data_IF_206436690802
#
_entry.id   IF_206436690802
#
_cell.length_a   1.000
_cell.length_b   1.000
_cell.length_c   1.000
_cell.angle_alpha   90.00
_cell.angle_beta   90.00
_cell.angle_gamma   90.00
#
_symmetry.space_group_name_H-M   'P 1'
#
loop_
_entity.id
_entity.type
_entity.pdbx_description
1 polymer ?
#
# COMPACT_ATOMS: atom_id res chain seq x y z
N UNK A 1 7.71 -18.18 -15.40
CA UNK A 1 8.30 -17.08 -16.02
C UNK A 1 7.69 -16.22 -17.26
N UNK A 2 6.26 -16.39 -17.24
CA UNK A 2 5.66 -15.98 -18.19
C UNK A 2 4.70 -14.75 -17.66
N UNK A 3 4.99 -14.86 -16.23
CA UNK A 3 4.17 -13.82 -15.32
C UNK A 3 4.65 -12.49 -15.71
N UNK A 4 6.04 -12.01 -15.34
CA UNK A 4 7.03 -10.91 -15.35
C UNK A 4 7.07 -10.09 -16.43
N UNK A 5 6.73 -10.55 -18.01
CA UNK A 5 6.79 -10.05 -19.11
C UNK A 5 5.43 -9.19 -19.26
N UNK A 6 4.45 -9.82 -18.56
CA UNK A 6 3.26 -8.61 -18.89
C UNK A 6 3.26 -7.67 -17.62
N UNK A 7 4.18 -7.93 -16.67
CA UNK A 7 3.92 -6.47 -15.61
C UNK A 7 4.70 -5.47 -16.18
N UNK A 8 5.77 -6.14 -16.79
CA UNK A 8 6.91 -4.58 -17.18
C UNK A 8 6.10 -4.07 -18.52
N UNK A 9 5.53 -5.01 -19.00
CA UNK A 9 4.78 -4.02 -20.13
C UNK A 9 3.60 -3.16 -19.90
N UNK A 10 2.86 -3.42 -18.12
CA UNK A 10 1.68 -2.71 -17.88
C UNK A 10 2.59 -1.64 -17.65
N UNK A 11 3.63 -1.70 -16.87
CA UNK A 11 4.88 -0.75 -16.17
C UNK A 11 5.05 0.80 -17.41
N UNK A 12 5.40 -0.08 -18.15
CA UNK A 12 6.31 0.84 -19.10
C UNK A 12 4.95 1.81 -20.44
N UNK A 13 3.93 0.65 -20.76
CA UNK A 13 2.86 1.19 -21.39
C UNK A 13 2.06 2.60 -20.61
N UNK A 14 1.78 2.12 -19.35
CA UNK A 14 1.01 3.02 -18.05
C UNK A 14 2.08 4.28 -18.12
N UNK A 15 3.55 3.94 -17.48
CA UNK A 15 4.04 5.15 -17.89
C UNK A 15 3.99 6.24 -18.51
N UNK A 16 3.92 5.90 -19.81
CA UNK A 16 4.37 6.22 -20.88
C UNK A 16 2.73 7.07 -21.24
N UNK A 17 1.91 6.53 -21.21
CA UNK A 17 0.65 6.92 -21.38
C UNK A 17 0.46 8.21 -19.84
N UNK A 18 0.91 8.17 -19.02
CA UNK A 18 0.66 8.94 -17.73
C UNK A 18 1.46 9.88 -17.28
N UNK A 19 2.46 9.98 -18.41
CA UNK A 19 4.14 10.71 -17.94
C UNK A 19 3.82 12.02 -17.48
N UNK A 20 3.01 12.97 -17.67
CA UNK A 20 2.71 14.14 -16.93
C UNK A 20 1.94 13.66 -15.55
N UNK A 21 1.23 12.70 -15.19
CA UNK A 21 1.06 12.58 -13.96
C UNK A 21 2.03 12.02 -13.11
N UNK A 22 2.67 11.14 -14.00
CA UNK A 22 3.96 10.59 -12.83
C UNK A 22 4.75 11.33 -12.53
N UNK A 23 5.30 12.03 -13.43
CA UNK A 23 6.22 12.90 -13.33
C UNK A 23 5.85 14.13 -11.91
N UNK A 24 4.79 14.20 -11.97
CA UNK A 24 4.23 15.24 -11.36
C UNK A 24 4.04 15.02 -9.89
N UNK A 25 3.63 13.69 -9.70
CA UNK A 25 3.66 12.48 -8.68
C UNK A 25 4.97 12.68 -7.89
N UNK A 26 6.38 11.92 -8.65
CA UNK A 26 7.70 12.34 -8.26
C UNK A 26 7.68 13.43 -8.01
N UNK A 27 7.73 14.06 -8.24
CA UNK A 27 7.89 15.90 -7.83
C UNK A 27 7.62 16.43 -6.65
N UNK A 28 6.15 16.20 -6.60
CA UNK A 28 5.19 16.55 -5.18
C UNK A 28 6.14 15.79 -3.93
N UNK A 29 6.59 14.00 -4.11
CA UNK A 29 7.00 13.53 -3.35
C UNK A 29 8.26 14.17 -3.22
N UNK A 30 9.05 14.92 -4.31
CA UNK A 30 10.50 15.21 -3.74
C UNK A 30 10.45 16.34 -2.98
N UNK A 31 9.27 17.09 -3.33
CA UNK A 31 9.13 19.00 -2.65
C UNK A 31 8.98 18.36 -1.02
N UNK A 32 7.72 17.68 -0.93
CA UNK A 32 7.31 16.64 0.53
C UNK A 32 9.01 16.62 1.30
N UNK A 33 9.95 15.83 0.72
CA UNK A 33 11.11 15.08 1.44
C UNK A 33 11.83 16.52 1.60
N UNK A 34 11.95 17.64 0.71
CA UNK A 34 12.85 18.83 0.36
C UNK A 34 12.61 19.30 1.30
N UNK A 35 11.36 19.94 1.85
CA UNK A 35 10.36 20.37 2.96
C UNK A 35 10.54 19.40 4.68
N UNK A 36 11.47 18.55 4.67
CA UNK A 36 11.56 18.09 5.60
C UNK A 36 10.14 17.10 6.47
N UNK A 37 9.31 17.06 5.54
CA UNK A 37 8.15 16.08 5.87
C UNK A 37 8.44 14.87 6.02
N UNK A 38 7.95 14.25 6.71
CA UNK A 38 7.71 12.80 6.97
C UNK A 38 6.32 12.48 5.87
N UNK A 39 6.95 11.16 5.13
CA UNK A 39 6.33 10.52 3.99
C UNK A 39 4.95 9.59 4.44
N UNK A 40 5.67 9.38 5.95
CA UNK A 40 4.47 8.09 7.12
C UNK A 40 4.88 6.70 6.62
N UNK A 41 5.67 6.52 5.91
CA UNK A 41 5.74 5.21 5.10
C UNK A 41 5.19 5.39 3.43
N UNK A 42 4.13 6.68 2.97
CA UNK A 42 3.94 6.42 2.05
C UNK A 42 5.18 7.39 1.08
N UNK A 43 6.12 6.87 0.55
CA UNK A 43 6.98 7.01 -0.25
C UNK A 43 6.25 7.44 -1.89
N UNK A 44 6.98 7.73 -2.65
CA UNK A 44 6.81 7.50 -4.12
C UNK A 44 7.06 6.37 -4.71
N UNK A 45 7.77 5.70 -4.36
CA UNK A 45 8.01 4.35 -4.47
C UNK A 45 6.91 3.33 -3.86
N UNK A 46 6.27 3.92 -2.90
CA UNK A 46 4.80 3.15 -2.73
C UNK A 46 3.98 3.46 -3.61
N UNK A 47 3.58 4.50 -3.87
CA UNK A 47 2.57 4.72 -5.00
C UNK A 47 2.76 4.10 -5.98
N UNK A 48 4.09 4.45 -6.86
CA UNK A 48 4.35 3.46 -7.98
C UNK A 48 4.27 1.94 -7.69
N UNK A 49 4.36 1.31 -6.69
CA UNK A 49 4.06 -0.04 -6.27
C UNK A 49 2.38 -0.02 -5.89
N UNK A 50 1.86 0.57 -5.49
CA UNK A 50 0.36 0.66 -5.38
C UNK A 50 -0.47 0.80 -6.61
N UNK A 51 -0.09 1.34 -8.09
CA UNK A 51 -0.28 2.03 -9.32
C UNK A 51 -0.33 0.56 -10.54
N UNK A 52 0.92 -0.18 -9.79
CA UNK A 52 1.30 -0.95 -10.26
C UNK A 52 0.51 -2.46 -10.06
N UNK A 53 0.46 -2.45 -8.89
CA UNK A 53 -0.58 -3.41 -8.55
C UNK A 53 -1.82 -3.47 -8.83
N UNK A 54 -2.60 -2.28 -8.95
CA UNK A 54 -4.25 -1.65 -9.07
C UNK A 54 -3.71 -2.24 -10.66
N UNK A 55 -3.13 -1.77 -11.70
CA UNK A 55 -3.26 -2.01 -12.80
C UNK A 55 -3.11 -3.82 -13.09
N UNK A 56 -2.24 -4.48 -12.08
CA UNK A 56 -1.91 -5.93 -12.61
C UNK A 56 -3.37 -7.02 -12.32
N UNK A 57 -3.95 -6.26 -11.13
CA UNK A 57 -5.31 -6.93 -10.46
C UNK A 57 -6.31 -6.81 -10.50
N UNK A 58 -6.93 -5.49 -11.50
CA UNK A 58 -8.04 -5.13 -12.53
C UNK A 58 -8.71 -6.13 -13.56
N UNK A 59 -9.92 -5.78 -13.52
CA UNK A 59 -10.83 -6.70 -14.44
C UNK A 59 -10.49 -6.77 -15.73
N UNK A 60 -10.12 -5.39 -16.12
CA UNK A 60 -9.69 -5.10 -17.53
C UNK A 60 -8.86 -4.06 -17.86
N UNK A 61 -8.62 -3.61 -19.30
CA UNK A 61 -7.48 -2.87 -19.56
C UNK A 61 -8.03 -1.45 -19.09
N UNK A 62 -9.48 -0.95 -18.93
CA UNK A 62 -9.51 0.39 -18.70
C UNK A 62 -9.48 0.70 -17.11
N UNK A 63 -10.36 -0.98 -16.60
CA UNK A 63 -10.69 -0.45 -15.26
C UNK A 63 -8.65 -0.13 -14.38
N UNK A 64 -7.63 -1.13 -15.08
CA UNK A 64 -6.09 -0.96 -14.87
C UNK A 64 -5.73 0.36 -14.96
N UNK A 65 -5.90 1.31 -16.79
CA UNK A 65 -6.08 2.53 -16.68
C UNK A 65 -6.44 3.67 -15.36
N UNK A 66 -7.56 3.05 -15.12
CA UNK A 66 -7.97 4.17 -14.00
C UNK A 66 -7.24 4.01 -12.35
N UNK A 67 -6.92 2.55 -12.54
CA UNK A 67 -6.64 2.26 -11.07
C UNK A 67 -5.16 2.46 -11.19
N UNK A 68 -4.65 2.62 -12.04
CA UNK A 68 -3.23 3.10 -12.05
C UNK A 68 -3.44 5.04 -12.07
N UNK A 69 -4.10 5.39 -12.53
CA UNK A 69 -4.12 6.78 -11.85
C UNK A 69 -4.26 7.41 -10.42
N UNK A 70 -5.70 6.49 -9.93
CA UNK A 70 -5.53 6.25 -8.33
C UNK A 70 -4.32 6.07 -7.48
N UNK A 71 -3.73 5.01 -7.78
CA UNK A 71 -3.06 4.08 -7.37
C UNK A 71 -1.89 5.34 -6.89
N UNK A 72 -1.19 5.99 -8.01
CA UNK A 72 -0.62 7.49 -8.27
C UNK A 72 -0.46 8.47 -7.42
N UNK A 73 -2.02 8.66 -7.19
CA UNK A 73 -2.48 9.96 -6.48
C UNK A 73 -2.60 9.62 -4.77
N UNK A 74 -2.62 8.00 -4.77
CA UNK A 74 -3.11 7.66 -3.18
C UNK A 74 -3.24 7.84 -2.15
N UNK A 75 -1.72 8.75 -1.71
CA UNK A 75 -1.07 9.31 -0.62
C UNK A 75 -1.48 10.76 -0.67
N UNK A 76 -2.30 11.45 -1.47
CA UNK A 76 -2.49 12.62 -1.61
C UNK A 76 -3.48 12.90 -0.54
N UNK A 77 -3.98 12.36 0.35
CA UNK A 77 -5.07 12.54 1.33
C UNK A 77 -4.06 12.80 2.68
N UNK A 78 -3.15 12.03 2.71
CA UNK A 78 -1.86 11.70 3.67
C UNK A 78 -1.12 13.21 3.79
N UNK A 79 -0.81 13.74 2.61
CA UNK A 79 0.20 14.31 2.14
C UNK A 79 0.05 16.15 2.49
N UNK A 80 -1.68 15.75 2.19
CA UNK A 80 -2.49 17.08 1.98
C UNK A 80 -3.63 17.09 2.50
N UNK A 81 -3.65 16.64 3.91
CA UNK A 81 -5.35 16.65 4.25
C UNK A 81 -6.05 17.67 3.99
N UNK A 82 -5.75 19.30 4.24
CA UNK A 82 -6.35 20.01 4.56
C UNK A 82 -6.42 20.63 3.07
N UNK A 83 -6.15 20.29 2.03
CA UNK A 83 -5.65 21.00 0.17
C UNK A 83 -6.01 19.16 -0.61
N UNK A 84 -6.15 18.49 -0.35
CA UNK A 84 -6.37 16.87 -0.66
C UNK A 84 -7.18 16.71 -2.06
N UNK A 85 -8.70 17.40 -2.14
CA UNK A 85 -9.32 17.94 -3.14
C UNK A 85 -8.75 18.69 -3.98
N UNK A 86 -8.19 19.84 -3.65
CA UNK A 86 -7.48 20.84 -4.65
C UNK A 86 -6.06 20.08 -5.28
N UNK A 87 -5.27 19.05 -4.37
CA UNK A 87 -4.34 18.43 -4.91
C UNK A 87 -4.68 17.22 -5.76
N UNK A 88 -5.55 16.79 -5.80
CA UNK A 88 -6.55 15.85 -6.78
C UNK A 88 -6.56 16.40 -7.81
N UNK A 89 -7.63 17.59 -8.19
CA UNK A 89 -8.18 18.50 -9.25
C UNK A 89 -6.82 18.81 -10.11
N UNK A 90 -5.56 19.24 -9.68
CA UNK A 90 -4.51 19.55 -9.88
C UNK A 90 -3.44 17.90 -10.73
N UNK A 91 -3.97 17.28 -10.27
CA UNK A 91 -3.36 15.75 -10.81
C UNK A 91 -4.39 15.39 -12.13
N UNK A 92 -5.68 15.69 -12.00
CA UNK A 92 -6.96 15.41 -12.87
C UNK A 92 -6.54 15.51 -13.93
N UNK A 93 -6.75 17.18 -13.79
CA UNK A 93 -6.56 17.92 -14.85
C UNK A 93 -5.24 17.29 -15.93
N UNK A 94 -4.14 17.05 -15.55
CA UNK A 94 -2.92 16.29 -16.50
C UNK A 94 -3.38 15.12 -17.52
N UNK A 95 -4.86 14.46 -16.73
CA UNK A 95 -5.23 12.63 -17.31
C UNK A 95 -6.55 12.94 -18.10
N UNK A 96 -7.32 14.25 -17.36
CA UNK A 96 -9.09 14.25 -17.86
C UNK A 96 -9.29 14.10 -19.01
N UNK A 97 -8.08 14.46 -20.09
CA UNK A 97 -8.72 14.33 -21.44
C UNK A 97 -8.70 13.08 -21.84
N UNK A 98 -8.20 12.04 -21.05
CA UNK A 98 -7.79 10.71 -21.48
C UNK A 98 -9.19 9.85 -20.88
N UNK A 99 -9.81 10.76 -19.57
CA UNK A 99 -11.65 9.52 -19.41
C UNK A 99 -12.52 10.40 -19.49
N UNK A 100 -13.40 9.43 -19.78
CA UNK A 100 -15.04 10.55 -19.72
C UNK A 100 -15.21 10.87 -18.16
N UNK A 101 -16.26 11.56 -18.13
CA UNK A 101 -16.63 12.50 -16.70
C UNK A 101 -16.96 11.61 -15.72
N UNK A 102 -17.28 10.48 -15.99
CA UNK A 102 -18.09 9.19 -15.43
C UNK A 102 -16.31 8.65 -14.86
N UNK A 103 -15.82 8.16 -15.33
CA UNK A 103 -14.28 7.43 -14.87
C UNK A 103 -13.54 8.48 -14.45
N UNK A 104 -13.49 9.79 -14.21
CA UNK A 104 -12.75 10.57 -13.57
C UNK A 104 -13.63 10.70 -12.12
N UNK A 105 -15.11 11.12 -12.11
CA UNK A 105 -15.95 10.23 -10.91
C UNK A 105 -15.40 9.27 -10.27
N UNK A 106 -14.98 8.23 -11.18
CA UNK A 106 -14.66 7.09 -10.38
C UNK A 106 -13.75 7.07 -9.78
N UNK A 107 -12.42 7.67 -10.71
CA UNK A 107 -11.37 7.69 -10.35
C UNK A 107 -10.96 8.42 -8.67
N UNK A 108 -11.59 9.54 -8.65
CA UNK A 108 -12.14 10.49 -7.33
C UNK A 108 -12.40 9.37 -6.18
N UNK A 109 -13.60 9.10 -6.27
CA UNK A 109 -14.24 8.54 -5.31
C UNK A 109 -12.93 7.68 -4.47
N UNK A 110 -12.19 6.60 -5.64
CA UNK A 110 -11.08 5.78 -5.07
C UNK A 110 -10.80 6.47 -4.38
N UNK A 111 -10.03 7.23 -4.67
CA UNK A 111 -9.23 8.02 -3.78
C UNK A 111 -9.56 8.92 -2.54
N UNK A 112 -10.73 8.98 -2.34
CA UNK A 112 -11.51 9.52 -1.39
C UNK A 112 -11.56 8.28 -0.21
N UNK A 113 -11.68 7.26 -1.12
CA UNK A 113 -12.21 6.53 0.09
C UNK A 113 -11.55 4.64 0.10
N UNK A 114 -10.02 4.65 -0.14
CA UNK A 114 -9.09 3.56 -0.69
C UNK A 114 -8.72 3.21 1.13
N UNK A 115 -9.17 4.54 1.62
CA UNK A 115 -8.61 3.93 3.33
C UNK A 115 -9.86 3.10 4.26
N UNK A 116 -10.73 3.09 3.65
CA UNK A 116 -12.21 2.57 4.17
C UNK A 116 -12.00 1.00 4.38
N UNK A 117 -12.62 -0.02 4.78
CA UNK A 117 -12.96 -1.06 4.57
C UNK A 117 -13.83 -1.34 3.74
N UNK A 118 -13.71 -2.70 3.51
CA UNK A 118 -14.44 -2.78 2.14
C UNK A 118 -15.64 -2.22 2.32
N UNK A 119 -15.89 -1.82 1.34
CA UNK A 119 -17.75 -1.45 1.13
C UNK A 119 -18.67 -2.40 -0.17
N UNK A 120 -19.97 -3.62 0.34
CA UNK A 120 -19.95 -4.15 -0.98
C UNK A 120 -20.34 -3.57 -2.28
N UNK A 121 -20.18 -1.82 -1.79
CA UNK A 121 -20.97 -0.80 -3.30
C UNK A 121 -19.43 -0.19 -3.91
N UNK A 122 -18.49 -0.67 -3.45
CA UNK A 122 -17.39 -0.03 -3.98
C UNK A 122 -17.12 -0.64 -5.67
N UNK A 123 -16.70 0.19 -6.52
CA UNK A 123 -16.82 0.49 -7.78
C UNK A 123 -15.46 -0.35 -7.89
N UNK A 124 -15.28 -0.94 -9.42
CA UNK A 124 -14.05 -1.94 -9.76
C UNK A 124 -12.81 -1.35 -9.72
N UNK A 125 -12.76 0.26 -9.70
CA UNK A 125 -11.58 0.91 -9.83
C UNK A 125 -11.01 0.67 -8.15
N UNK A 126 -12.55 1.64 -7.11
CA UNK A 126 -12.13 1.29 -5.96
C UNK A 126 -11.50 -0.21 -5.02
N UNK A 127 -12.51 -0.72 -5.73
CA UNK A 127 -11.64 -2.49 -5.49
C UNK A 127 -9.89 -2.66 -5.88
N UNK A 128 -9.59 -2.39 -6.78
CA UNK A 128 -8.41 -2.96 -7.36
C UNK A 128 -7.70 -1.98 -6.30
N UNK A 129 -7.81 -0.50 -6.65
CA UNK A 129 -6.81 0.46 -5.44
C UNK A 129 -6.52 0.05 -3.87
N UNK A 130 -7.88 -0.54 -3.41
CA UNK A 130 -7.80 -1.17 -2.37
C UNK A 130 -6.95 -2.15 -1.85
N UNK A 131 -7.11 -3.08 -2.56
CA UNK A 131 -6.03 -4.86 -2.73
C UNK A 131 -5.30 -4.24 -2.98
N UNK A 132 -4.77 -3.57 -4.11
CA UNK A 132 -3.53 -2.99 -4.26
C UNK A 132 -2.31 -2.29 -3.01
N UNK A 133 -3.17 -1.38 -2.22
CA UNK A 133 -2.73 -0.61 -0.96
C UNK A 133 -2.42 -1.56 -0.37
N UNK A 134 -3.13 -2.94 0.06
CA UNK A 134 -2.93 -3.95 0.89
C UNK A 134 -1.95 -4.90 0.55
N UNK A 135 -1.71 -5.14 -0.90
CA UNK A 135 -0.40 -5.75 -1.36
C UNK A 135 1.39 -4.88 -1.56
N UNK A 136 1.09 -3.42 -1.47
CA UNK A 136 2.32 -2.84 -1.19
C UNK A 136 2.70 -2.77 0.10
N UNK A 137 1.82 -3.21 1.10
CA UNK A 137 2.05 -2.96 2.50
C UNK A 137 1.77 -4.40 3.28
N UNK A 138 2.30 -5.54 2.45
CA UNK A 138 3.04 -6.55 2.97
C UNK A 138 4.33 -7.17 2.27
N UNK A 139 4.72 -7.89 3.43
CA UNK A 139 6.01 -8.90 2.85
C UNK A 139 7.39 -7.48 2.95
N UNK A 140 8.40 -7.98 2.62
CA UNK A 140 9.93 -7.06 2.99
C UNK A 140 9.61 -5.76 3.09
N UNK A 141 9.40 -5.24 2.15
CA UNK A 141 9.24 -3.67 2.31
C UNK A 141 8.37 -3.18 3.31
N UNK A 142 7.45 -3.89 3.64
CA UNK A 142 6.30 -3.15 4.86
C UNK A 142 7.00 -3.58 6.18
N UNK A 143 7.97 -4.32 6.36
CA UNK A 143 8.82 -4.51 7.47
C UNK A 143 9.48 -2.97 7.83
N UNK A 144 10.43 -2.83 6.54
CA UNK A 144 11.39 -1.60 6.30
C UNK A 144 10.98 -0.44 6.86
N UNK A 145 9.75 -0.31 5.66
CA UNK A 145 8.80 0.61 5.96
C UNK A 145 7.84 1.12 7.54
N UNK A 146 7.45 0.04 7.61
CA UNK A 146 6.94 -0.12 9.01
C UNK A 146 7.70 0.94 10.37
N UNK A 147 8.86 0.05 10.27
CA UNK A 147 9.92 0.85 11.32
C UNK A 147 10.33 2.11 11.23
N UNK A 148 10.58 2.55 10.21
CA UNK A 148 10.80 4.19 9.17
C UNK A 148 9.68 4.75 9.78
N UNK A 149 8.22 4.55 9.79
CA UNK A 149 7.13 5.26 10.31
C UNK A 149 6.84 5.53 11.79
N UNK A 150 7.45 4.15 12.35
CA UNK A 150 7.13 4.12 13.64
C UNK A 150 9.01 4.13 14.37
N UNK A 151 9.69 5.14 14.25
CA UNK A 151 11.14 4.55 14.92
C UNK A 151 10.61 4.79 16.29
N UNK A 152 10.09 5.45 16.92
CA UNK A 152 9.95 5.37 18.65
C UNK A 152 9.08 4.44 19.06
N UNK A 153 8.68 2.78 18.30
CA UNK A 153 8.60 1.88 19.36
C UNK A 153 9.31 0.69 19.16
N UNK A 154 9.59 0.05 20.01
CA UNK A 154 10.54 -1.19 19.95
C UNK A 154 10.35 -2.37 18.48
N UNK A 155 11.61 -2.54 18.26
CA UNK A 155 11.29 -3.91 17.22
C UNK A 155 10.18 -5.12 17.61
N UNK A 156 10.30 -5.31 18.72
CA UNK A 156 9.77 -6.52 19.95
C UNK A 156 9.50 -6.00 20.64
N UNK A 157 8.22 -6.57 21.63
CA UNK A 157 7.78 -6.45 22.73
C UNK A 157 8.26 -8.05 23.13
N UNK A 158 9.25 -8.31 24.05
CA UNK A 158 9.07 -9.37 24.68
C UNK A 158 8.33 -10.42 25.28
N UNK A 159 7.61 -10.21 26.21
CA UNK A 159 6.44 -10.48 26.94
C UNK A 159 5.30 -11.39 26.16
N UNK A 160 5.52 -10.47 24.60
CA UNK A 160 3.89 -10.87 24.12
C UNK A 160 4.45 -11.53 22.49
N UNK A 161 6.03 -11.76 22.69
CA UNK A 161 6.45 -12.58 21.43
C UNK A 161 5.51 -14.14 21.07
N UNK A 162 5.79 -14.33 19.90
CA UNK A 162 4.70 -15.03 19.33
C UNK A 162 3.13 -15.20 19.38
N UNK A 163 2.81 -13.76 19.81
CA UNK A 163 1.50 -13.67 19.57
C UNK A 163 1.21 -11.71 19.10
N UNK A 164 -0.17 -11.32 19.69
CA UNK A 164 -0.01 -9.90 19.54
C UNK A 164 -0.15 -9.17 20.50
N UNK A 165 0.18 -8.48 20.84
CA UNK A 165 0.12 -7.67 22.33
C UNK A 165 -0.64 -7.31 22.61
N UNK A 166 -1.57 -7.87 23.60
CA UNK A 166 -3.22 -7.25 23.96
C UNK A 166 -3.78 -5.85 24.21
N UNK A 167 -2.12 -4.85 24.27
CA UNK A 167 -2.13 -3.40 24.37
C UNK A 167 -1.96 -2.91 22.99
N UNK A 168 -1.63 -3.81 22.21
CA UNK A 168 -1.37 -3.38 20.45
C UNK A 168 -2.91 -2.81 20.25
N UNK A 169 -2.65 -1.86 19.21
CA UNK A 169 -4.41 -1.73 17.96
C UNK A 169 -3.24 -1.39 16.74
N UNK A 170 -4.11 -1.73 16.04
CA UNK A 170 -3.48 -0.87 14.47
C UNK A 170 -2.79 0.41 14.30
N UNK A 171 -3.52 1.53 15.26
CA UNK A 171 -3.15 2.81 15.09
C UNK A 171 -2.38 2.94 15.68
N UNK A 172 -1.90 2.22 16.83
CA UNK A 172 -0.54 2.09 18.07
C UNK A 172 -0.08 0.99 18.40
N UNK A 173 0.32 0.01 17.67
CA UNK A 173 0.92 -0.96 17.39
C UNK A 173 2.40 -0.95 18.73
N UNK A 174 2.33 -1.55 19.87
CA UNK A 174 3.38 -1.76 20.48
C UNK A 174 4.55 -1.92 20.28
N UNK A 175 4.82 -2.69 19.59
CA UNK A 175 6.04 -2.96 18.59
C UNK A 175 5.81 -2.75 17.05
N UNK A 176 7.36 -3.06 16.02
CA UNK A 176 7.31 -3.24 15.15
C UNK A 176 6.66 -4.50 14.19
N UNK A 177 7.21 -5.65 15.82
CA UNK A 177 6.37 -7.29 15.20
C UNK A 177 5.37 -6.91 15.32
N UNK A 178 4.41 -6.25 16.24
CA UNK A 178 3.11 -6.29 16.54
C UNK A 178 2.70 -5.24 15.56
N UNK A 179 2.83 -4.66 14.10
CA UNK A 179 2.28 -3.96 13.33
C UNK A 179 2.26 -5.46 12.56
N UNK A 180 2.89 -6.17 12.47
CA UNK A 180 2.37 -7.23 10.88
C UNK A 180 1.12 -8.07 10.81
N UNK A 181 0.87 -8.27 12.47
CA UNK A 181 -0.04 -8.98 12.72
C UNK A 181 -1.69 -8.03 12.12
N UNK A 182 -1.52 -7.00 12.50
CA UNK A 182 -2.62 -6.36 11.53
C UNK A 182 -2.27 -6.55 9.98
N UNK A 183 -1.36 -6.17 9.18
CA UNK A 183 -1.00 -6.26 8.05
C UNK A 183 -1.60 -7.77 7.55
N UNK A 184 -1.74 -8.83 8.16
CA UNK A 184 -2.12 -10.55 8.06
C UNK A 184 -3.09 -10.33 7.79
N UNK A 185 -3.95 -9.47 8.81
CA UNK A 185 -5.43 -9.64 8.65
C UNK A 185 -6.49 -8.92 7.29
N UNK A 186 -5.36 -8.45 6.67
CA UNK A 186 -5.70 -8.41 5.03
C UNK A 186 -5.85 -9.17 3.83
N UNK A 187 -5.40 -9.95 4.10
CA UNK A 187 -6.05 -11.40 3.41
C UNK A 187 -6.99 -11.42 3.13
N UNK A 188 -7.62 -11.66 4.31
CA UNK A 188 -9.30 -11.57 3.71
C UNK A 188 -10.38 -10.45 3.67
N UNK A 189 -9.38 -9.63 3.11
CA UNK A 189 -9.82 -8.23 3.02
C UNK A 189 -9.69 -8.27 1.49
N UNK A 190 -8.63 -8.93 0.91
CA UNK A 190 -8.46 -9.02 -0.51
C UNK A 190 -9.74 -9.66 -0.81
N UNK A 191 -10.32 -8.74 -2.40
CA UNK A 191 -11.51 -8.84 -3.10
C UNK A 191 -11.14 -9.40 -4.44
N UNK A 192 -10.24 -9.53 -5.05
CA UNK A 192 -9.52 -9.83 -6.05
C UNK A 192 -8.87 -11.18 -5.78
N UNK A 193 -8.86 -12.34 -6.62
CA UNK A 193 -8.59 -13.37 -7.10
C UNK A 193 -6.89 -13.00 -7.43
N UNK A 194 -7.13 -12.63 -8.61
CA UNK A 194 -5.04 -12.27 -8.96
C UNK A 194 -4.90 -11.33 -7.57
N UNK A 195 -5.52 -10.61 -6.84
CA UNK A 195 -4.53 -9.83 -5.85
C UNK A 195 -4.59 -11.18 -4.85
N UNK A 196 -5.13 -12.15 -4.70
CA UNK A 196 -4.67 -13.41 -3.46
C UNK A 196 -3.75 -13.88 -4.29
N UNK A 197 -3.82 -14.26 -5.34
CA UNK A 197 -2.38 -14.92 -6.20
C UNK A 197 -1.08 -14.27 -6.28
N UNK A 198 -1.50 -13.27 -6.23
CA UNK A 198 -0.20 -12.17 -6.17
C UNK A 198 0.42 -12.03 -5.09
N UNK A 199 -0.45 -11.84 -4.27
CA UNK A 199 0.17 -11.27 -2.94
C UNK A 199 1.02 -12.50 -1.90
N UNK A 200 0.68 -13.97 -1.99
CA UNK A 200 -0.01 -15.05 -1.51
C UNK A 200 1.61 -15.50 -0.86
N UNK A 201 3.01 -14.94 -2.16
CA UNK A 201 4.29 -15.12 -1.37
C UNK A 201 4.61 -14.31 -0.19
N UNK A 202 3.99 -12.61 -0.39
CA UNK A 202 4.14 -11.92 0.37
C UNK A 202 3.84 -12.49 2.12
N UNK A 203 2.59 -12.61 2.05
CA UNK A 203 1.45 -12.94 3.38
C UNK A 203 2.61 -14.07 3.85
N UNK A 204 2.59 -15.15 2.71
CA UNK A 204 3.45 -16.35 3.71
C UNK A 204 4.64 -16.15 4.05
N UNK A 205 5.52 -14.77 3.27
CA UNK A 205 6.52 -14.52 3.71
C UNK A 205 7.04 -13.66 5.15
N UNK A 206 5.72 -13.17 5.24
CA UNK A 206 5.36 -11.88 6.95
C UNK A 206 5.47 -12.78 7.84
N UNK A 207 4.37 -14.35 7.60
CA UNK A 207 4.48 -15.09 8.45
C UNK A 207 5.84 -15.75 9.06
N UNK A 208 6.63 -15.97 8.22
CA UNK A 208 7.68 -17.04 8.10
C UNK A 208 8.85 -15.72 8.46
N UNK A 209 8.83 -15.06 8.22
CA UNK A 209 9.70 -13.47 9.14
C UNK A 209 9.18 -13.82 10.81
N UNK A 210 7.28 -13.55 11.42
CA UNK A 210 7.19 -13.61 12.32
C UNK A 210 7.98 -14.51 13.02
N UNK A 211 7.72 -15.53 12.60
CA UNK A 211 8.20 -17.31 12.85
C UNK A 211 9.74 -17.02 13.23
N UNK A 212 10.65 -16.47 12.03
CA UNK A 212 11.65 -16.22 12.25
C UNK A 212 12.26 -15.79 13.82
N UNK A 213 11.31 -14.40 14.03
CA UNK A 213 11.94 -13.85 14.75
C UNK A 213 11.90 -14.29 16.50
N UNK A 214 10.90 -14.90 16.61
CA UNK A 214 10.69 -16.33 17.42
C UNK A 214 11.32 -17.15 18.13
N UNK A 215 12.07 -17.54 16.73
CA UNK A 215 12.85 -18.51 16.47
C UNK A 215 14.35 -18.03 16.89
N UNK A 216 14.59 -17.13 16.70
CA UNK A 216 15.80 -15.92 16.67
C UNK A 216 16.07 -15.99 18.23
N UNK A 217 15.04 -15.51 18.84
CA UNK A 217 14.70 -15.35 20.51
C UNK A 217 14.65 -16.68 21.47
N UNK A 218 14.15 -17.42 20.47
CA UNK A 218 14.61 -19.24 21.43
C UNK A 218 15.74 -19.47 21.36
N UNK A 219 16.66 -19.39 20.23
CA UNK A 219 18.09 -19.86 20.07
C UNK A 219 19.35 -19.13 20.72
N UNK A 220 18.70 -17.89 21.73
CA UNK A 220 19.26 -17.26 22.55
C UNK A 220 18.92 -17.28 23.50
N UNK A 221 17.63 -18.27 24.37
CA UNK A 221 17.14 -18.52 25.45
C UNK A 221 16.35 -17.52 25.66
N UNK A 222 16.28 -16.31 24.97
CA UNK A 222 14.81 -15.32 25.50
C UNK A 222 13.30 -15.49 24.95
N UNK A 223 13.14 -16.83 24.69
CA UNK A 223 12.04 -17.13 24.53
C UNK A 223 10.91 -18.76 24.89
N UNK A 224 10.71 -19.05 25.39
CA UNK A 224 9.59 -18.42 26.22
C UNK A 224 10.15 -16.92 26.97
N UNK A 225 9.55 -15.64 27.04
CA UNK A 225 10.01 -14.78 28.22
C UNK A 225 9.72 -15.23 29.40
N UNK A 226 10.65 -15.48 30.23
CA UNK A 226 9.96 -15.85 32.18
C UNK A 226 10.09 -14.49 31.95
N UNK A 227 8.77 -14.08 32.69
CA UNK A 227 8.78 -13.01 33.77
C UNK A 227 9.09 -13.44 35.05
#
# INVERSE_FOLDING_TARGET
METNTNAREIFVRNRAKFAGLFERIKAIHHEIVVAGRDVNGHGFDHDVMVAQYAAMISENERVAEMAWVAGLMHSLDRHFPDSFNAKIEECIVLVGHLFSVAEIEEIRVADRVHSRLNDPLDGPVTIALKDADRLANVGALNIIRGGQHRPNIPACVMESLGGLNPASTFKRPASCYDATFYNLEWWDMLRSEKARDLGRADFEYTRAWQRSVEAKFAQVGLFPWKT
#
